data_IF_276607319415
#
_entry.id   IF_276607319415
#
_cell.length_a   1.000
_cell.length_b   1.000
_cell.length_c   1.000
_cell.angle_alpha   90.00
_cell.angle_beta   90.00
_cell.angle_gamma   90.00
#
_symmetry.space_group_name_H-M   'P 1'
#
loop_
_entity.id
_entity.type
_entity.pdbx_description
1 polymer ?
#
# COMPACT_ATOMS: atom_id res chain seq x y z
N UNK A 1 -38.10 12.97 16.84
CA UNK A 1 -37.15 11.76 17.05
C UNK A 1 -36.98 11.29 18.42
N UNK A 2 -37.69 10.11 18.73
CA UNK A 2 -37.32 9.56 19.92
C UNK A 2 -35.87 9.05 20.46
N UNK A 3 -35.84 10.08 21.74
CA UNK A 3 -34.29 10.10 22.25
C UNK A 3 -34.19 8.51 23.08
N UNK A 4 -33.50 7.62 22.57
CA UNK A 4 -32.81 6.84 23.25
C UNK A 4 -32.65 6.58 24.70
N UNK A 5 -32.68 5.94 25.81
CA UNK A 5 -32.81 6.14 27.34
C UNK A 5 -31.07 5.09 27.17
N UNK A 6 -30.48 5.67 28.12
CA UNK A 6 -28.99 5.00 28.67
C UNK A 6 -29.13 4.14 28.51
N UNK A 7 -29.70 3.01 29.26
CA UNK A 7 -29.69 1.52 28.82
C UNK A 7 -29.98 0.78 27.77
N UNK A 8 -30.83 1.35 26.80
CA UNK A 8 -31.07 1.07 25.14
C UNK A 8 -29.85 1.37 24.54
N UNK A 9 -28.84 1.89 24.47
CA UNK A 9 -27.67 2.65 24.15
C UNK A 9 -26.70 1.62 24.36
N UNK A 10 -26.26 1.52 25.50
CA UNK A 10 -25.73 -0.01 26.19
C UNK A 10 -25.81 -1.24 25.50
N UNK A 11 -27.19 -1.52 25.63
CA UNK A 11 -27.43 -2.63 25.13
C UNK A 11 -27.20 -2.98 23.60
N UNK A 12 -27.28 -1.83 23.08
CA UNK A 12 -27.81 -2.56 21.62
C UNK A 12 -25.62 -2.06 21.26
N UNK A 13 -24.72 -1.54 21.96
CA UNK A 13 -23.71 -1.25 22.32
C UNK A 13 -22.84 -2.88 22.68
N UNK A 14 -23.71 -3.55 23.27
CA UNK A 14 -22.48 -4.88 24.03
C UNK A 14 -23.60 -5.51 22.15
N UNK A 15 -24.44 -5.55 22.19
CA UNK A 15 -25.02 -6.33 20.70
C UNK A 15 -24.10 -5.83 19.73
N UNK A 16 -23.94 -4.66 19.14
CA UNK A 16 -22.58 -4.58 18.01
C UNK A 16 -21.48 -4.82 18.30
N UNK A 17 -20.64 -4.41 19.46
CA UNK A 17 -19.24 -5.46 20.09
C UNK A 17 -19.31 -6.80 19.95
N UNK A 18 -20.39 -7.46 20.28
CA UNK A 18 -20.25 -9.18 19.98
C UNK A 18 -20.78 -9.97 19.25
N UNK A 19 -21.38 -8.74 17.93
CA UNK A 19 -21.58 -9.31 16.69
C UNK A 19 -20.11 -8.56 15.45
N UNK A 20 -19.23 -7.53 15.99
CA UNK A 20 -18.69 -7.00 15.21
C UNK A 20 -17.25 -6.48 16.22
N UNK A 21 -16.19 -7.57 16.81
CA UNK A 21 -15.81 -7.94 17.16
C UNK A 21 -14.48 -6.71 16.68
N UNK A 22 -13.89 -5.47 17.50
CA UNK A 22 -13.22 -4.72 17.45
C UNK A 22 -13.66 -3.47 16.38
N UNK A 23 -15.06 -3.01 16.93
CA UNK A 23 -15.36 -1.46 15.97
C UNK A 23 -14.89 -1.18 16.55
N UNK A 24 -14.22 0.28 16.17
CA UNK A 24 -13.98 1.36 17.16
C UNK A 24 -15.35 2.35 17.49
N UNK A 25 -15.18 3.47 18.64
CA UNK A 25 -16.34 3.66 19.50
C UNK A 25 -16.89 4.77 18.43
N UNK A 26 -16.72 5.63 17.64
CA UNK A 26 -16.71 6.12 16.17
C UNK A 26 -17.83 5.71 15.50
N UNK A 27 -17.68 4.40 14.75
CA UNK A 27 -18.01 3.71 14.27
C UNK A 27 -19.09 3.25 14.67
N UNK A 28 -19.23 2.58 16.07
CA UNK A 28 -19.80 2.40 16.85
C UNK A 28 -21.10 3.13 17.02
N UNK A 29 -20.54 4.66 17.05
CA UNK A 29 -21.89 5.63 17.40
C UNK A 29 -22.62 5.96 16.13
N UNK A 30 -21.92 5.96 15.03
CA UNK A 30 -22.09 6.00 13.75
C UNK A 30 -23.32 4.71 13.19
N UNK A 31 -23.05 3.61 13.31
CA UNK A 31 -23.57 2.69 12.99
C UNK A 31 -25.14 2.48 14.29
N UNK A 32 -25.05 2.82 15.32
CA UNK A 32 -25.93 2.57 16.49
C UNK A 32 -27.04 3.84 16.24
N UNK A 33 -26.63 5.25 15.19
CA UNK A 33 -27.38 6.16 15.19
C UNK A 33 -28.36 5.39 13.56
N UNK A 34 -27.81 5.24 12.76
CA UNK A 34 -27.94 4.93 11.58
C UNK A 34 -29.30 3.73 11.62
N UNK A 35 -28.57 2.49 12.25
CA UNK A 35 -29.73 1.43 12.33
C UNK A 35 -30.90 1.43 13.42
N UNK A 36 -30.89 2.54 14.02
CA UNK A 36 -32.09 2.79 15.43
C UNK A 36 -32.16 3.82 14.92
N UNK A 37 -32.26 4.82 13.99
CA UNK A 37 -32.21 6.11 14.19
C UNK A 37 -32.57 7.23 14.96
N UNK A 38 -31.13 6.69 15.93
CA UNK A 38 -31.12 7.45 16.93
C UNK A 38 -30.18 8.58 16.43
N UNK A 39 -30.54 10.09 17.51
CA UNK A 39 -29.84 11.10 18.15
C UNK A 39 -29.35 10.72 19.09
N UNK A 40 -27.89 10.08 19.01
CA UNK A 40 -27.09 10.41 20.09
C UNK A 40 -25.86 11.02 20.03
N UNK A 41 -25.29 12.45 21.07
CA UNK A 41 -24.40 13.10 21.52
C UNK A 41 -23.39 12.03 21.68
N UNK A 42 -22.08 12.41 20.82
CA UNK A 42 -20.92 12.02 21.52
C UNK A 42 -19.99 12.02 22.54
N UNK A 43 -20.65 13.04 23.26
CA UNK A 43 -19.88 13.46 24.49
C UNK A 43 -20.98 12.21 25.55
N UNK A 44 -22.61 12.22 25.71
CA UNK A 44 -23.18 11.16 26.27
C UNK A 44 -22.94 9.53 25.52
N UNK A 45 -22.49 9.40 24.83
CA UNK A 45 -21.95 8.29 24.04
C UNK A 45 -20.61 7.68 24.73
N UNK A 46 -19.78 8.44 24.81
CA UNK A 46 -18.34 8.51 25.56
C UNK A 46 -18.53 8.33 26.66
N UNK A 47 -19.29 8.84 27.60
CA UNK A 47 -19.88 8.73 29.13
C UNK A 47 -20.19 7.21 29.70
N UNK A 48 -20.81 6.63 28.72
CA UNK A 48 -21.94 5.50 29.32
C UNK A 48 -20.66 4.52 28.90
N UNK A 49 -19.67 4.46 27.68
CA UNK A 49 -18.64 3.25 27.61
C UNK A 49 -17.52 3.37 28.53
N UNK A 50 -17.25 4.57 29.30
CA UNK A 50 -16.29 4.64 30.72
C UNK A 50 -17.16 4.49 31.76
N UNK A 51 -18.71 4.52 31.90
CA UNK A 51 -19.06 4.16 33.10
C UNK A 51 -19.67 2.38 33.06
N UNK A 52 -19.42 2.27 31.85
CA UNK A 52 -19.87 0.19 31.67
C UNK A 52 -18.60 -0.55 31.78
N UNK A 53 -18.95 -1.85 31.81
CA UNK A 53 -17.94 -2.93 32.09
C UNK A 53 -17.81 -3.34 30.31
N UNK A 54 -18.31 -2.44 29.53
CA UNK A 54 -18.18 -2.37 28.09
C UNK A 54 -16.53 -2.50 27.87
N UNK A 55 -16.15 -0.91 28.44
CA UNK A 55 -14.77 -1.14 28.30
C UNK A 55 -13.35 -1.71 28.55
N UNK A 56 -14.18 -2.98 29.83
CA UNK A 56 -13.15 -3.63 30.12
C UNK A 56 -12.70 -5.37 28.83
N UNK A 57 -13.78 -5.59 28.38
CA UNK A 57 -13.51 -6.73 27.23
C UNK A 57 -12.85 -6.30 26.32
N UNK A 58 -12.29 -5.11 25.99
CA UNK A 58 -11.08 -4.30 24.72
C UNK A 58 -10.01 -4.64 25.04
N UNK A 59 -9.68 -4.74 26.82
CA UNK A 59 -8.34 -4.19 27.05
C UNK A 59 -7.92 -5.53 26.79
N UNK A 60 -7.90 -6.83 26.96
CA UNK A 60 -7.21 -8.21 26.55
C UNK A 60 -6.26 -8.62 25.66
N UNK A 61 -6.95 -7.94 24.10
CA UNK A 61 -6.35 -8.64 22.82
C UNK A 61 -5.62 -8.29 22.49
N UNK A 62 -4.51 -6.91 23.38
CA UNK A 62 -3.20 -6.41 22.56
C UNK A 62 -1.80 -6.41 23.22
N UNK A 63 -1.27 -7.86 22.96
CA UNK A 63 -0.18 -7.86 23.03
C UNK A 63 0.46 -7.15 21.58
N UNK A 64 1.90 -6.27 22.26
CA UNK A 64 2.19 -5.64 20.86
C UNK A 64 3.16 -6.32 19.64
N UNK A 65 2.49 -6.24 18.87
CA UNK A 65 3.55 -6.44 17.53
C UNK A 65 3.31 -5.00 17.01
N UNK A 66 4.71 -4.25 16.47
CA UNK A 66 4.78 -2.95 15.96
C UNK A 66 4.49 -3.05 14.63
N UNK A 67 3.62 -2.02 14.68
CA UNK A 67 2.96 -1.62 13.50
C UNK A 67 2.91 0.10 13.41
N UNK A 68 4.18 0.86 13.24
CA UNK A 68 4.12 2.23 12.55
C UNK A 68 3.93 2.35 11.57
N UNK A 69 2.58 2.69 11.35
CA UNK A 69 2.33 2.76 9.68
C UNK A 69 1.12 3.62 10.15
N UNK A 70 0.85 5.08 10.26
CA UNK A 70 -0.08 5.82 9.91
C UNK A 70 -0.18 6.14 11.70
N UNK A 71 0.60 7.11 12.31
CA UNK A 71 0.58 8.17 13.26
C UNK A 71 1.41 9.42 12.67
N UNK A 72 0.37 10.82 13.18
CA UNK A 72 1.15 12.19 12.46
C UNK A 72 2.37 11.98 13.46
N UNK A 73 3.86 12.14 12.70
CA UNK A 73 4.90 12.69 13.25
C UNK A 73 4.35 14.11 13.12
N UNK A 74 4.65 14.45 14.68
CA UNK A 74 5.28 15.67 15.23
C UNK A 74 6.37 15.94 14.16
N UNK A 75 5.88 17.20 13.70
CA UNK A 75 6.73 17.73 12.87
C UNK A 75 8.54 18.10 13.61
N UNK A 76 9.69 16.99 13.74
CA UNK A 76 10.54 17.64 13.25
C UNK A 76 11.22 18.32 12.53
N UNK A 77 12.11 19.38 13.40
CA UNK A 77 12.88 20.35 12.32
C UNK A 77 13.06 19.72 11.25
N UNK A 78 13.26 20.64 9.81
CA UNK A 78 13.61 19.91 8.05
C UNK A 78 15.17 19.69 8.50
N UNK A 79 15.18 18.98 8.67
CA UNK A 79 16.10 17.96 8.02
C UNK A 79 16.81 18.40 6.69
N UNK A 80 18.60 19.34 6.79
CA UNK A 80 18.77 19.86 6.10
C UNK A 80 18.94 18.88 4.46
N UNK A 81 17.57 19.96 2.99
CA UNK A 81 17.32 19.56 2.12
C UNK A 81 18.67 18.91 1.53
N UNK A 82 18.53 17.38 1.44
CA UNK A 82 19.02 16.60 0.86
C UNK A 82 19.47 16.65 -0.69
N UNK A 83 20.97 17.06 -1.13
CA UNK A 83 20.98 16.98 -2.63
C UNK A 83 19.94 16.33 -3.91
N UNK A 84 18.83 16.56 -4.38
CA UNK A 84 17.81 15.90 -5.07
C UNK A 84 18.62 14.63 -5.84
N UNK A 85 17.96 13.92 -6.28
CA UNK A 85 18.17 12.74 -6.91
C UNK A 85 18.35 12.98 -8.40
N UNK A 86 19.71 12.41 -9.05
CA UNK A 86 20.01 12.81 -10.22
C UNK A 86 19.20 11.82 -11.09
N UNK A 87 18.40 12.28 -11.98
CA UNK A 87 17.81 11.66 -12.92
C UNK A 87 18.17 11.83 -14.55
N UNK A 88 17.96 10.82 -15.01
CA UNK A 88 18.80 10.93 -16.49
C UNK A 88 17.91 12.48 -17.57
N UNK A 89 18.86 12.87 -18.33
CA UNK A 89 17.95 13.80 -19.50
C UNK A 89 16.71 13.17 -19.87
N UNK A 90 16.65 12.17 -20.79
CA UNK A 90 15.59 11.26 -21.05
C UNK A 90 14.96 10.08 -20.30
N UNK A 91 14.19 10.41 -18.77
CA UNK A 91 14.34 9.20 -18.14
C UNK A 91 13.11 8.36 -18.56
N UNK A 92 12.17 8.44 -19.31
CA UNK A 92 11.33 7.84 -20.04
C UNK A 92 12.27 6.68 -20.78
N UNK A 93 13.23 7.26 -21.73
CA UNK A 93 14.24 6.09 -22.63
C UNK A 93 14.70 5.21 -21.65
N UNK A 94 15.19 6.12 -20.87
CA UNK A 94 16.47 5.50 -19.20
C UNK A 94 15.63 4.37 -18.93
N UNK A 95 14.14 4.31 -18.94
CA UNK A 95 13.24 2.98 -18.06
C UNK A 95 12.62 2.27 -19.20
N UNK A 96 12.40 2.80 -20.62
CA UNK A 96 12.25 1.82 -21.48
C UNK A 96 13.87 0.87 -21.51
N UNK A 97 14.48 1.28 -21.75
CA UNK A 97 15.83 0.60 -22.15
C UNK A 97 16.57 -0.17 -20.81
N UNK A 98 15.96 -0.01 -19.45
CA UNK A 98 16.10 -0.34 -18.11
C UNK A 98 15.26 -1.78 -18.18
N UNK A 99 13.68 -1.71 -18.88
CA UNK A 99 13.44 -2.73 -18.48
C UNK A 99 13.30 -3.79 -19.81
N UNK A 100 14.00 -3.25 -21.03
CA UNK A 100 14.40 -4.11 -21.78
C UNK A 100 15.61 -5.13 -21.73
N UNK A 101 16.60 -4.43 -21.01
CA UNK A 101 18.01 -5.15 -20.85
C UNK A 101 18.29 -5.69 -19.29
N UNK A 102 17.46 -5.10 -18.73
CA UNK A 102 17.66 -5.43 -16.75
C UNK A 102 16.74 -6.68 -16.67
N UNK A 103 17.17 -7.52 -15.84
CA UNK A 103 16.91 -8.49 -15.41
C UNK A 103 15.08 -8.50 -14.35
N UNK A 104 15.74 -7.25 -13.90
CA UNK A 104 14.93 -6.35 -13.05
C UNK A 104 13.96 -5.91 -13.64
N UNK A 105 12.63 -5.14 -12.83
CA UNK A 105 11.52 -4.51 -13.68
C UNK A 105 11.82 -3.44 -13.85
N UNK A 106 12.55 -2.50 -12.69
CA UNK A 106 12.27 -1.09 -13.49
C UNK A 106 13.49 -0.70 -11.97
N UNK A 107 13.84 0.96 -12.36
CA UNK A 107 15.11 1.40 -11.50
C UNK A 107 14.66 2.32 -10.58
N UNK A 108 14.92 2.39 -9.35
CA UNK A 108 14.87 3.67 -9.10
C UNK A 108 16.26 4.44 -8.24
N UNK A 109 16.51 5.94 -8.70
CA UNK A 109 17.71 6.49 -8.42
C UNK A 109 17.90 6.84 -7.17
N UNK A 110 19.15 6.68 -6.66
CA UNK A 110 19.91 7.12 -5.79
C UNK A 110 20.23 8.26 -5.50
N UNK A 111 20.66 8.82 -4.04
CA UNK A 111 21.49 9.81 -4.01
C UNK A 111 23.23 9.77 -3.58
N UNK A 112 23.39 8.35 -3.01
CA UNK A 112 24.86 7.90 -2.70
C UNK A 112 25.54 7.25 -4.05
N UNK A 113 26.37 5.87 -4.07
CA UNK A 113 27.27 5.52 -5.26
C UNK A 113 26.37 4.71 -6.37
N UNK A 114 25.37 4.34 -5.44
CA UNK A 114 24.27 2.99 -6.09
C UNK A 114 23.23 3.87 -6.21
N UNK A 115 22.57 3.05 -7.34
CA UNK A 115 20.81 3.05 -8.01
C UNK A 115 20.96 2.00 -7.82
N UNK A 116 19.10 1.56 -7.76
CA UNK A 116 18.56 0.26 -7.38
C UNK A 116 17.64 -0.40 -8.58
N UNK A 117 17.48 -1.95 -8.54
CA UNK A 117 16.78 -2.60 -9.50
C UNK A 117 16.11 -2.86 -8.37
N UNK A 118 15.05 -3.15 -9.24
CA UNK A 118 13.20 -3.78 -8.31
C UNK A 118 12.79 -5.03 -9.02
N UNK A 119 12.52 -5.54 -8.14
CA UNK A 119 11.67 -6.94 -8.77
C UNK A 119 10.24 -7.22 -7.74
N UNK A 120 9.26 -6.82 -8.09
CA UNK A 120 8.28 -7.57 -7.65
C UNK A 120 8.41 -8.76 -7.70
N UNK A 121 7.29 -9.61 -6.93
CA UNK A 121 6.91 -11.19 -7.51
C UNK A 121 6.43 -10.93 -9.17
N UNK A 122 6.49 -12.58 -9.43
CA UNK A 122 6.11 -12.68 -11.08
C UNK A 122 4.67 -11.50 -11.61
N UNK A 123 3.72 -12.35 -10.50
CA UNK A 123 2.20 -11.83 -10.90
C UNK A 123 2.39 -10.58 -10.82
N UNK A 124 2.38 -9.48 -9.70
CA UNK A 124 3.15 -7.58 -9.70
C UNK A 124 3.78 -7.51 -10.33
N UNK A 125 4.98 -8.28 -11.47
CA UNK A 125 6.03 -7.56 -12.39
C UNK A 125 4.88 -8.01 -13.71
N UNK A 126 4.06 -8.62 -13.97
CA UNK A 126 3.07 -8.66 -15.11
C UNK A 126 1.99 -7.19 -14.83
N UNK A 127 1.50 -7.49 -13.82
CA UNK A 127 0.89 -6.17 -13.55
C UNK A 127 1.23 -4.67 -13.90
N UNK A 128 2.53 -4.65 -12.97
CA UNK A 128 3.48 -3.36 -13.67
C UNK A 128 3.34 -3.42 -14.88
N UNK A 129 3.79 -4.37 -15.82
CA UNK A 129 3.85 -4.46 -17.39
C UNK A 129 2.90 -4.25 -17.97
N UNK A 130 1.76 -4.45 -17.23
CA UNK A 130 0.07 -4.18 -18.40
C UNK A 130 -0.32 -2.34 -18.00
N UNK A 131 0.24 -2.32 -16.79
CA UNK A 131 0.07 -0.55 -15.74
C UNK A 131 1.23 0.07 -16.98
N UNK A 132 2.08 0.11 -17.22
CA UNK A 132 2.96 0.39 -18.16
C UNK A 132 2.58 0.90 -19.53
N UNK A 133 2.28 -0.74 -20.25
CA UNK A 133 2.12 -0.09 -21.69
C UNK A 133 0.60 0.44 -21.75
N UNK A 134 -0.24 0.47 -20.70
CA UNK A 134 -1.49 1.31 -20.56
C UNK A 134 -0.70 2.64 -20.64
N UNK A 135 0.05 2.82 -19.66
CA UNK A 135 0.33 5.17 -19.86
C UNK A 135 1.20 4.75 -21.15
N UNK A 136 2.09 3.88 -21.59
CA UNK A 136 2.42 4.08 -23.45
C UNK A 136 1.30 4.62 -24.21
N UNK A 137 0.32 3.55 -24.15
CA UNK A 137 -0.59 3.66 -25.23
C UNK A 137 -1.61 5.09 -24.99
N UNK A 138 -1.61 5.84 -23.49
CA UNK A 138 -2.48 7.04 -23.26
C UNK A 138 -0.89 8.16 -23.53
N UNK A 139 -0.03 8.14 -24.41
CA UNK A 139 1.25 9.23 -25.04
C UNK A 139 2.37 9.31 -23.74
N UNK A 140 2.28 8.99 -22.70
CA UNK A 140 3.51 9.02 -21.79
C UNK A 140 4.45 9.44 -22.60
N UNK A 141 5.64 10.16 -22.07
CA UNK A 141 5.72 11.01 -20.85
C UNK A 141 4.68 12.36 -21.54
N UNK A 142 4.37 12.44 -22.94
CA UNK A 142 3.61 13.93 -23.50
C UNK A 142 4.02 14.30 -24.07
N UNK A 143 3.91 15.37 -25.04
CA UNK A 143 3.14 16.91 -23.87
C UNK A 143 1.81 16.23 -23.41
N UNK A 144 1.37 16.63 -22.45
CA UNK A 144 -0.06 16.72 -21.94
C UNK A 144 -0.58 17.78 -21.48
N UNK A 145 -1.55 18.66 -21.73
CA UNK A 145 -2.36 19.07 -20.83
C UNK A 145 -3.02 18.84 -19.78
N UNK A 146 -2.87 19.72 -19.04
CA UNK A 146 -3.65 19.97 -17.09
C UNK A 146 -4.61 19.14 -16.87
N UNK A 147 -5.50 18.78 -17.73
CA UNK A 147 -6.60 17.82 -17.58
C UNK A 147 -6.17 16.68 -17.85
N UNK A 148 -4.96 16.25 -19.26
CA UNK A 148 -4.39 15.06 -18.80
C UNK A 148 -3.91 14.47 -17.98
N UNK A 149 -2.67 15.66 -17.68
CA UNK A 149 -2.32 15.50 -16.50
C UNK A 149 -3.04 14.69 -15.09
N UNK A 150 -3.98 15.60 -14.87
CA UNK A 150 -5.01 15.24 -13.81
C UNK A 150 -5.46 13.68 -13.48
N UNK A 151 -5.75 13.50 -14.80
CA UNK A 151 -6.55 12.48 -15.51
C UNK A 151 -5.33 11.01 -15.40
N UNK A 152 -4.28 11.13 -16.13
CA UNK A 152 -3.25 10.12 -15.33
C UNK A 152 -2.91 10.03 -14.63
N UNK A 153 -2.25 11.09 -13.69
CA UNK A 153 -1.83 11.50 -12.03
C UNK A 153 -3.46 10.32 -11.42
N UNK A 154 -3.96 10.68 -11.56
CA UNK A 154 -5.13 10.01 -10.52
C UNK A 154 -5.76 8.29 -11.03
N UNK A 155 -5.24 8.48 -12.18
CA UNK A 155 -5.54 6.62 -12.66
C UNK A 155 -4.91 5.43 -11.73
N UNK A 156 -6.00 4.29 -12.00
CA UNK A 156 -5.30 3.76 -11.41
C UNK A 156 -3.72 2.41 -11.50
N UNK A 157 -3.59 2.88 -12.78
CA UNK A 157 -2.09 2.03 -13.42
C UNK A 157 -0.85 3.55 -13.21
N UNK A 158 -1.35 4.73 -12.75
CA UNK A 158 -0.41 5.71 -11.89
C UNK A 158 -0.42 5.57 -10.64
N UNK A 159 -1.75 5.01 -9.65
CA UNK A 159 -1.33 4.60 -8.55
C UNK A 159 -0.94 3.09 -7.80
N UNK A 160 -0.88 2.12 -9.18
CA UNK A 160 -0.22 0.85 -9.39
C UNK A 160 1.38 0.92 -9.23
N UNK A 161 1.73 2.21 -10.20
CA UNK A 161 3.35 2.35 -10.51
C UNK A 161 3.48 3.02 -9.36
N UNK A 162 2.89 3.96 -8.51
CA UNK A 162 3.31 4.31 -7.40
C UNK A 162 3.68 3.27 -6.42
N UNK A 163 2.52 2.71 -5.90
CA UNK A 163 3.11 1.92 -5.06
C UNK A 163 3.90 0.81 -4.95
N UNK A 164 4.68 0.32 -5.98
CA UNK A 164 5.96 -0.17 -5.97
C UNK A 164 6.90 0.53 -5.97
N UNK A 165 7.03 1.61 -6.83
CA UNK A 165 8.22 2.37 -6.66
C UNK A 165 8.50 2.99 -5.50
N UNK A 166 7.08 3.19 -4.58
CA UNK A 166 7.14 3.71 -3.25
C UNK A 166 7.69 2.95 -2.25
N UNK A 167 7.29 1.54 -2.25
CA UNK A 167 7.54 0.45 -1.32
C UNK A 167 8.87 -0.03 -1.88
N UNK A 168 9.90 0.30 -2.83
CA UNK A 168 11.25 -0.12 -3.07
C UNK A 168 11.88 1.10 -2.46
N UNK A 169 11.26 2.94 -2.94
CA UNK A 169 12.27 3.79 -2.67
C UNK A 169 12.22 3.84 -0.51
N UNK A 170 11.12 3.85 -0.05
CA UNK A 170 11.35 3.19 1.42
C UNK A 170 12.24 2.43 2.09
N UNK A 171 12.30 1.21 1.27
CA UNK A 171 13.45 0.23 1.40
C UNK A 171 15.17 0.86 1.45
N UNK A 172 15.08 1.54 0.82
CA UNK A 172 16.17 2.54 0.61
C UNK A 172 17.03 3.74 1.30
N UNK A 173 15.40 4.02 1.71
CA UNK A 173 15.49 5.28 2.70
C UNK A 173 15.12 6.64 1.80
N UNK A 174 14.64 6.54 0.60
CA UNK A 174 14.44 7.57 -0.43
C UNK A 174 13.24 8.31 -0.12
N UNK A 175 13.09 9.75 -0.20
CA UNK A 175 11.84 10.14 0.21
C UNK A 175 10.40 10.43 -1.03
N UNK A 176 9.24 10.62 -0.16
CA UNK A 176 8.41 10.21 -1.58
C UNK A 176 8.35 11.58 -2.57
N UNK A 177 9.08 12.51 -2.43
CA UNK A 177 9.26 13.82 -2.92
C UNK A 177 10.37 12.92 -4.45
N UNK A 178 11.08 12.40 -3.95
CA UNK A 178 11.97 11.74 -4.86
C UNK A 178 11.36 10.82 -6.08
N UNK A 179 10.83 9.72 -5.32
CA UNK A 179 9.79 9.26 -6.40
C UNK A 179 8.34 9.63 -7.39
N UNK A 180 7.87 10.82 -6.66
CA UNK A 180 7.58 11.80 -7.52
C UNK A 180 7.76 12.75 -8.78
N UNK A 181 9.23 13.09 -8.32
CA UNK A 181 9.95 13.74 -9.39
C UNK A 181 10.22 12.77 -10.40
N UNK A 182 10.76 11.27 -10.31
CA UNK A 182 11.16 10.02 -10.68
C UNK A 182 9.90 9.63 -11.34
N UNK A 183 8.56 9.95 -11.13
CA UNK A 183 7.56 9.27 -11.93
C UNK A 183 7.30 10.64 -13.37
N UNK A 184 7.70 11.86 -12.45
CA UNK A 184 7.37 12.98 -13.24
C UNK A 184 8.00 13.14 -14.21
N UNK A 185 9.50 12.78 -14.57
CA UNK A 185 10.62 12.87 -15.31
C UNK A 185 10.21 11.39 -16.08
N UNK A 186 9.89 10.20 -15.59
CA UNK A 186 9.53 9.27 -16.17
C UNK A 186 7.78 8.38 -17.33
N UNK A 187 7.21 9.50 -16.90
CA UNK A 187 5.79 9.49 -16.90
C UNK A 187 5.03 10.58 -17.37
N UNK A 188 5.58 12.10 -17.08
CA UNK A 188 4.96 13.35 -17.65
C UNK A 188 4.36 13.65 -15.78
N UNK A 189 3.75 12.76 -15.09
CA UNK A 189 3.31 13.52 -13.75
C UNK A 189 3.87 12.89 -12.41
N UNK A 190 3.92 13.90 -11.46
CA UNK A 190 4.07 13.27 -10.27
C UNK A 190 2.50 13.09 -9.81
N UNK A 191 2.48 11.68 -9.24
CA UNK A 191 0.81 11.47 -8.73
C UNK A 191 0.45 11.68 -7.22
N UNK A 192 1.32 12.23 -6.84
CA UNK A 192 2.00 12.38 -5.08
C UNK A 192 0.12 13.13 -4.67
N UNK A 193 -0.17 14.43 -5.40
CA UNK A 193 -0.96 15.01 -4.95
C UNK A 193 -2.40 14.33 -4.95
N UNK A 194 -2.64 13.53 -5.76
CA UNK A 194 -3.39 12.78 -6.33
C UNK A 194 -4.04 11.21 -5.56
N UNK A 195 -3.14 10.96 -4.87
CA UNK A 195 -3.24 9.54 -3.88
C UNK A 195 -3.78 9.31 -3.44
N UNK A 196 -4.87 8.55 -3.10
CA UNK A 196 -6.32 8.42 -1.94
C UNK A 196 -5.23 7.41 -0.56
N UNK A 197 -5.82 8.64 -0.04
CA UNK A 197 -5.34 8.49 1.37
C UNK A 197 -6.21 7.87 2.09
N UNK A 198 -5.98 6.43 2.74
CA UNK A 198 -7.16 5.61 3.14
C UNK A 198 -6.21 5.44 5.09
N UNK A 199 -7.23 5.10 5.47
CA UNK A 199 -7.16 4.84 6.81
C UNK A 199 -6.61 3.79 6.72
N UNK A 200 -6.38 3.14 8.28
CA UNK A 200 -5.47 1.92 8.47
C UNK A 200 -6.39 0.82 8.86
N UNK A 201 -7.66 1.16 8.87
CA UNK A 201 -8.61 0.22 8.55
C UNK A 201 -8.87 -0.16 7.29
N UNK A 202 -9.05 0.93 6.44
CA UNK A 202 -9.01 0.21 5.02
C UNK A 202 -7.43 -0.44 3.95
N UNK A 203 -6.50 -0.06 4.68
CA UNK A 203 -5.11 -0.23 4.62
C UNK A 203 -5.20 -2.13 4.74
N UNK A 204 -5.33 -2.51 6.08
CA UNK A 204 -5.81 -3.52 6.39
C UNK A 204 -6.97 -4.44 5.79
N UNK A 205 -7.25 -3.70 5.48
CA UNK A 205 -8.58 -4.75 4.86
C UNK A 205 -8.20 -4.73 3.30
N UNK A 206 -7.32 -3.77 2.50
CA UNK A 206 -6.96 -4.42 1.25
C UNK A 206 -5.80 -4.99 1.03
N UNK A 207 -5.05 -5.49 2.06
CA UNK A 207 -4.12 -6.14 2.31
C UNK A 207 -4.47 -7.53 2.70
N UNK A 208 -6.04 -7.71 3.44
CA UNK A 208 -6.62 -9.07 4.10
C UNK A 208 -6.98 -8.98 2.36
N UNK A 209 -7.76 -8.28 1.47
CA UNK A 209 -8.68 -8.78 0.49
C UNK A 209 -7.44 -9.42 -0.46
N UNK A 210 -6.05 -8.71 -1.08
CA UNK A 210 -5.31 -9.02 -1.44
C UNK A 210 -4.56 -10.64 -1.63
N UNK A 211 -4.71 -10.97 0.01
CA UNK A 211 -3.95 -11.86 0.32
C UNK A 211 -4.89 -13.35 0.14
N UNK A 212 -6.48 -12.77 0.68
CA UNK A 212 -6.94 -13.76 -0.15
C UNK A 212 -7.12 -14.20 -1.24
N UNK A 213 -7.02 -13.59 -1.83
CA UNK A 213 -7.43 -13.23 -3.53
C UNK A 213 -6.00 -14.05 -4.02
N UNK A 214 -5.11 -13.85 -3.62
CA UNK A 214 -3.54 -14.32 -3.89
C UNK A 214 -3.52 -15.79 -3.47
N UNK A 215 -4.14 -16.09 -2.57
CA UNK A 215 -4.29 -17.73 -2.15
C UNK A 215 -5.25 -18.38 -2.85
N UNK A 216 -6.47 -17.89 -3.00
CA UNK A 216 -7.61 -18.59 -4.29
C UNK A 216 -6.84 -18.84 -5.31
N UNK A 217 -6.11 -17.82 -6.03
CA UNK A 217 -5.20 -18.15 -7.22
C UNK A 217 -4.08 -19.23 -7.50
N UNK A 218 -3.69 -19.19 -6.40
CA UNK A 218 -2.45 -20.25 -5.77
C UNK A 218 -3.10 -21.40 -5.97
N UNK A 219 -4.05 -21.39 -4.90
CA UNK A 219 -4.91 -22.96 -5.03
C UNK A 219 -5.37 -23.09 -5.90
N UNK A 220 -6.65 -22.41 -7.12
CA UNK A 220 -6.48 -23.13 -8.49
C UNK A 220 -5.38 -23.33 -9.60
N UNK A 221 -3.96 -22.41 -9.16
CA UNK A 221 -3.43 -22.83 -10.18
C UNK A 221 -2.71 -24.52 -9.42
N UNK A 222 -2.72 -24.25 -8.09
CA UNK A 222 -2.42 -26.03 -7.72
C UNK A 222 -3.13 -27.00 -7.87
N UNK A 223 -4.25 -26.84 -8.28
CA UNK A 223 -5.07 -27.68 -8.62
C UNK A 223 -5.47 -28.37 -10.43
N UNK A 224 -4.67 -26.90 -10.75
CA UNK A 224 -5.10 -26.94 -12.24
C UNK A 224 -3.12 -27.33 -12.88
N UNK A 225 -2.43 -27.21 -12.76
CA UNK A 225 -1.14 -27.07 -13.36
C UNK A 225 -0.06 -28.17 -12.27
N UNK A 226 0.05 -29.24 -12.75
CA UNK A 226 0.82 -30.64 -11.49
C UNK A 226 2.78 -30.00 -11.34
N UNK A 227 3.04 -28.67 -12.25
CA UNK A 227 4.17 -27.65 -12.31
C UNK A 227 4.43 -26.79 -10.89
N UNK A 228 2.94 -26.32 -10.82
CA UNK A 228 3.12 -25.36 -9.63
C UNK A 228 3.58 -25.66 -8.44
N UNK A 229 2.94 -26.76 -8.17
CA UNK A 229 4.24 -27.52 -7.08
C UNK A 229 5.75 -27.34 -6.78
N UNK A 230 6.12 -27.32 -7.98
CA UNK A 230 7.58 -26.74 -7.82
C UNK A 230 8.19 -25.09 -7.83
N UNK A 231 6.55 -24.40 -7.74
CA UNK A 231 7.07 -22.34 -7.59
C UNK A 231 6.42 -22.61 -6.43
N UNK A 232 5.28 -22.85 -6.17
CA UNK A 232 4.30 -22.30 -4.87
C UNK A 232 4.49 -23.69 -3.79
N UNK A 233 5.53 -22.71 -2.88
CA UNK A 233 5.06 -23.51 -1.39
C UNK A 233 4.25 -23.84 -0.79
N UNK A 234 4.12 -25.02 -0.27
CA UNK A 234 2.72 -25.89 0.45
C UNK A 234 3.41 -26.51 1.77
N UNK A 235 2.10 -26.27 2.56
CA UNK A 235 2.16 -26.07 4.03
C UNK A 235 2.24 -28.01 4.20
N UNK A 236 1.97 -28.58 5.45
CA UNK A 236 1.30 -30.17 5.46
C UNK A 236 0.30 -30.35 4.93
N UNK A 237 -0.66 -29.50 5.10
CA UNK A 237 -2.15 -29.77 4.29
C UNK A 237 -1.93 -29.93 2.90
N UNK A 238 -1.11 -28.96 2.30
CA UNK A 238 -1.10 -29.23 0.61
C UNK A 238 -1.59 -27.69 0.60
N UNK A 239 -1.79 -26.88 1.06
CA UNK A 239 -2.36 -25.48 1.10
C UNK A 239 -1.09 -24.30 0.92
N UNK A 240 -1.23 -23.64 -0.28
CA UNK A 240 -0.15 -22.63 -0.28
C UNK A 240 0.47 -21.95 1.42
N UNK A 241 1.84 -21.63 1.21
CA UNK A 241 1.84 -20.51 2.09
C UNK A 241 2.02 -19.31 2.09
N UNK A 242 1.45 -18.36 2.76
CA UNK A 242 1.85 -17.35 2.91
C UNK A 242 3.01 -16.95 3.66
N UNK A 243 3.85 -15.57 3.16
CA UNK A 243 4.64 -14.96 3.36
C UNK A 243 4.29 -12.94 3.28
N UNK A 244 4.33 -12.15 4.06
CA UNK A 244 3.71 -10.83 3.89
C UNK A 244 4.95 -10.66 3.85
N UNK A 245 6.52 -10.88 3.74
CA UNK A 245 7.20 -9.69 2.92
C UNK A 245 7.90 -10.46 1.37
N UNK A 246 7.51 -11.61 1.08
CA UNK A 246 7.69 -12.42 0.09
C UNK A 246 6.18 -12.34 -1.40
N UNK A 247 4.97 -12.09 -0.49
CA UNK A 247 3.73 -12.31 -1.25
C UNK A 247 3.03 -11.26 -0.96
N UNK A 248 3.66 -10.51 -0.08
CA UNK A 248 2.72 -8.82 0.41
C UNK A 248 2.37 -7.91 -0.65
N UNK A 249 1.24 -7.06 -1.06
CA UNK A 249 0.56 -6.14 -1.66
C UNK A 249 1.83 -5.41 -2.01
N UNK A 250 2.68 -5.16 -3.14
CA UNK A 250 3.69 -3.99 -2.83
C UNK A 250 5.19 -5.09 -2.20
N UNK A 251 5.48 -6.60 -2.01
CA UNK A 251 6.46 -7.02 -1.54
C UNK A 251 7.36 -6.75 -2.86
N UNK A 252 8.60 -6.19 -2.52
CA UNK A 252 9.62 -6.36 -3.94
C UNK A 252 11.29 -6.21 -3.68
N UNK A 253 11.97 -7.21 -3.93
CA UNK A 253 13.40 -7.12 -4.01
C UNK A 253 13.68 -5.99 -4.57
N UNK A 254 14.65 -5.39 -4.00
CA UNK A 254 15.48 -4.23 -4.00
C UNK A 254 17.19 -4.83 -3.87
N UNK A 255 17.73 -4.66 -5.15
CA UNK A 255 19.26 -4.73 -5.64
C UNK A 255 20.13 -3.38 -5.55
N UNK A 256 21.30 -3.50 -5.27
CA UNK A 256 22.16 -1.90 -5.65
C UNK A 256 22.62 -2.55 -6.69
N UNK A 257 22.94 -1.33 -7.82
CA UNK A 257 23.50 -1.32 -9.10
C UNK A 257 24.03 -0.43 -9.11
N UNK A 258 24.64 -0.41 -10.12
CA UNK A 258 25.84 0.83 -11.10
C UNK A 258 25.40 1.62 -11.33
N UNK A 259 25.26 2.89 -11.55
CA UNK A 259 24.70 4.26 -11.85
C UNK A 259 25.57 4.23 -13.12
N UNK A 260 26.45 3.70 -13.18
CA UNK A 260 27.45 3.94 -14.85
C UNK A 260 26.74 2.72 -16.06
N UNK A 261 26.58 1.70 -15.35
CA UNK A 261 25.76 0.83 -16.56
C UNK A 261 24.41 0.73 -15.91
N UNK A 262 23.80 0.80 -14.77
CA UNK A 262 22.33 0.72 -14.52
C UNK A 262 22.21 -0.86 -14.52
N UNK A 263 23.31 -1.32 -14.44
CA UNK A 263 22.68 -3.20 -14.63
C UNK A 263 23.69 -4.46 -14.10
N UNK A 264 24.61 -3.64 -13.75
CA UNK A 264 25.68 -4.57 -12.27
C UNK A 264 25.05 -4.49 -11.19
N UNK A 265 24.85 -5.69 -10.68
CA UNK A 265 24.38 -5.79 -9.08
C UNK A 265 25.49 -5.90 -8.08
N UNK A 266 24.91 -5.24 -6.73
CA UNK A 266 25.99 -5.29 -5.89
C UNK A 266 25.37 -6.10 -4.15
N UNK A 267 24.70 -6.90 -4.87
CA UNK A 267 23.30 -7.26 -4.16
C UNK A 267 21.98 -6.70 -3.35
N UNK A 268 21.60 -7.44 -2.55
CA UNK A 268 20.29 -7.28 -2.28
C UNK A 268 20.28 -5.63 -1.20
N UNK A 269 19.35 -5.23 -0.50
CA UNK A 269 18.84 -4.06 -0.14
C UNK A 269 18.24 -5.09 1.77
N UNK A 270 18.85 -4.99 2.34
CA UNK A 270 17.80 -5.77 3.51
C UNK A 270 16.86 -4.92 4.24
#
# INVERSE_FOLDING_TARGET
MEQPTDAEILDATRALYNSTPNVGRAKALVTLKTENNWDIGNKRFKRLLEASDVAQNNAAGAKEEDTTGGAQQQLEPPKPASTPIQLPKDAHAALVRYMETSIRCFRIYGRGAYDYGVSPNMDQQLLIGICHGRLLRLGAPGPWDEKTKIYIASSSEMYTIWNYWWAAGRKVGLAKEDIGRQLEAEYGVDPTPWLPVLSKAQLLQRKAVFKAKSLDLKRAMLESDPEARKVIPVDSKGGPVWDEEVHGEYAVLVVKISKADGVTEYGAVE
#
